data_IF_785440471304
#
_entry.id   IF_785440471304
#
_cell.length_a   1.000
_cell.length_b   1.000
_cell.length_c   1.000
_cell.angle_alpha   90.00
_cell.angle_beta   90.00
_cell.angle_gamma   90.00
#
_symmetry.space_group_name_H-M   'P 1'
#
loop_
_entity.id
_entity.type
_entity.pdbx_description
1 polymer ?
#
# COMPACT_ATOMS: atom_id res chain seq x y z
N UNK A 1 28.49 12.77 38.24
CA UNK A 1 28.06 11.60 38.07
C UNK A 1 26.64 11.35 38.02
N UNK A 2 25.93 11.23 37.16
CA UNK A 2 24.40 10.71 36.98
C UNK A 2 23.93 9.66 36.31
N UNK A 3 24.10 8.52 36.56
CA UNK A 3 23.51 6.90 36.57
C UNK A 3 22.30 7.50 35.58
N UNK A 4 21.92 7.68 34.18
CA UNK A 4 21.12 7.04 33.62
C UNK A 4 20.54 5.84 33.46
N UNK A 5 19.59 5.51 34.29
CA UNK A 5 18.94 4.08 34.38
C UNK A 5 18.42 3.66 33.22
N UNK A 6 18.96 2.95 32.29
CA UNK A 6 18.60 2.70 30.86
C UNK A 6 17.31 1.53 31.49
N UNK A 7 15.82 2.41 31.49
CA UNK A 7 14.73 1.04 31.42
C UNK A 7 14.60 0.32 30.15
N UNK A 8 14.82 -0.93 30.38
CA UNK A 8 14.51 -1.95 29.50
C UNK A 8 12.95 -2.16 29.30
N UNK A 9 12.56 -1.39 28.50
CA UNK A 9 11.07 -1.71 27.73
C UNK A 9 10.78 -3.08 27.52
N UNK A 10 10.95 -4.46 27.94
CA UNK A 10 10.42 -5.41 27.59
C UNK A 10 8.83 -4.54 27.46
N UNK A 11 8.59 -4.75 25.69
CA UNK A 11 7.76 -4.58 25.14
C UNK A 11 6.93 -5.69 25.32
N UNK A 12 6.02 -6.61 25.79
CA UNK A 12 5.19 -8.04 25.56
C UNK A 12 5.47 -8.05 24.30
N UNK A 13 5.88 -9.23 23.88
CA UNK A 13 5.52 -10.02 22.64
C UNK A 13 4.06 -9.95 22.94
N UNK A 14 3.40 -8.93 22.06
CA UNK A 14 2.29 -9.01 21.91
C UNK A 14 1.87 -10.27 20.67
N UNK A 15 1.38 -11.14 21.05
CA UNK A 15 1.07 -12.18 19.89
C UNK A 15 0.15 -11.58 19.46
N UNK A 16 1.12 -11.20 17.87
CA UNK A 16 0.20 -10.96 16.69
C UNK A 16 -0.73 -11.86 16.18
N UNK A 17 -2.21 -11.68 16.44
CA UNK A 17 -2.92 -12.55 15.78
C UNK A 17 -2.36 -12.72 14.32
N UNK A 18 -2.40 -13.77 13.39
CA UNK A 18 -2.17 -13.88 12.24
C UNK A 18 -3.25 -13.83 11.35
N UNK A 19 -3.99 -14.12 10.38
CA UNK A 19 -4.91 -14.09 9.48
C UNK A 19 -5.44 -15.45 10.15
N UNK A 20 -5.14 -16.26 10.71
CA UNK A 20 -6.27 -17.36 11.26
C UNK A 20 -7.59 -17.44 11.98
N UNK A 21 -7.55 -16.27 12.33
CA UNK A 21 -8.73 -15.78 13.38
C UNK A 21 -9.81 -15.42 12.74
N UNK A 22 -9.32 -14.72 11.48
CA UNK A 22 -10.03 -14.08 10.37
C UNK A 22 -10.02 -15.01 8.93
N UNK A 23 -9.97 -16.53 9.07
CA UNK A 23 -9.68 -17.23 8.00
C UNK A 23 -11.21 -16.98 6.72
N UNK A 24 -12.23 -16.71 7.49
CA UNK A 24 -13.24 -16.48 7.08
C UNK A 24 -13.79 -15.65 6.05
N UNK A 25 -12.55 -14.17 5.87
CA UNK A 25 -12.23 -13.24 5.35
C UNK A 25 -11.18 -13.66 4.09
N UNK A 26 -10.38 -14.58 4.53
CA UNK A 26 -9.11 -14.50 3.35
C UNK A 26 -9.65 -15.21 2.29
N UNK A 27 -9.35 -14.51 1.16
CA UNK A 27 -9.47 -14.91 -0.01
C UNK A 27 -8.26 -15.13 -0.67
N UNK A 28 -8.58 -16.02 -1.58
CA UNK A 28 -7.27 -16.73 -2.94
C UNK A 28 -8.00 -17.52 -4.32
N UNK A 29 -7.42 -17.17 -4.84
CA UNK A 29 -7.72 -18.18 -5.73
C UNK A 29 -6.72 -19.70 -6.02
N UNK A 30 -7.24 -20.33 -6.03
CA UNK A 30 -7.25 -21.87 -6.26
C UNK A 30 -5.99 -22.53 -6.84
N UNK A 31 -5.23 -23.22 -5.96
CA UNK A 31 -3.50 -23.05 -6.31
C UNK A 31 -2.99 -23.73 -7.49
N UNK A 32 -4.09 -24.43 -8.63
CA UNK A 32 -4.41 -24.73 -9.66
C UNK A 32 -5.41 -23.86 -10.77
N UNK A 33 -4.63 -22.64 -11.37
CA UNK A 33 -5.32 -22.36 -12.49
C UNK A 33 -6.30 -23.23 -13.01
N UNK A 34 -7.74 -22.38 -13.34
CA UNK A 34 -8.36 -23.36 -13.89
C UNK A 34 -7.82 -23.05 -15.36
N UNK A 35 -8.22 -23.60 -16.95
CA UNK A 35 -7.38 -23.40 -17.71
C UNK A 35 -7.97 -22.01 -18.44
N UNK A 36 -9.12 -21.55 -17.81
CA UNK A 36 -10.27 -20.67 -18.47
C UNK A 36 -9.33 -19.40 -17.30
N UNK A 37 -8.56 -18.66 -17.55
CA UNK A 37 -8.13 -17.26 -17.30
C UNK A 37 -9.56 -16.50 -18.04
N UNK A 38 -10.59 -16.25 -17.15
CA UNK A 38 -11.99 -14.77 -17.56
C UNK A 38 -10.81 -13.60 -18.20
N UNK A 39 -10.55 -13.60 -19.50
CA UNK A 39 -9.96 -12.84 -19.82
C UNK A 39 -10.59 -11.46 -19.54
N UNK A 40 -11.37 -11.11 -18.71
CA UNK A 40 -12.34 -9.60 -18.43
C UNK A 40 -12.44 -10.04 -16.72
N UNK A 41 -11.14 -9.83 -16.44
CA UNK A 41 -10.80 -9.82 -14.78
C UNK A 41 -9.23 -9.03 -14.23
N UNK A 42 -9.52 -8.69 -13.29
CA UNK A 42 -8.34 -8.27 -12.53
C UNK A 42 -8.11 -9.02 -11.65
N UNK A 43 -7.05 -9.32 -11.88
CA UNK A 43 -6.14 -10.48 -10.59
C UNK A 43 -5.54 -9.21 -9.42
N UNK A 44 -5.99 -9.56 -7.86
CA UNK A 44 -4.74 -8.83 -7.56
C UNK A 44 -3.68 -9.47 -5.98
N UNK A 45 -2.63 -9.17 -5.99
CA UNK A 45 -2.16 -9.96 -5.19
C UNK A 45 -1.89 -9.02 -4.23
N UNK A 46 -1.73 -9.23 -2.92
CA UNK A 46 -0.75 -8.08 -1.82
C UNK A 46 0.34 -8.59 -1.44
N UNK A 47 1.36 -7.56 -1.46
CA UNK A 47 2.58 -7.51 -1.24
C UNK A 47 3.04 -6.93 0.16
N UNK A 48 2.15 -6.91 0.91
CA UNK A 48 2.89 -5.81 1.68
C UNK A 48 2.27 -4.32 2.04
N UNK A 49 2.46 -4.07 3.60
CA UNK A 49 1.95 -2.59 3.65
C UNK A 49 0.12 -2.27 3.08
N UNK A 50 0.92 -1.55 2.18
CA UNK A 50 -0.33 -1.11 0.76
C UNK A 50 0.81 -1.41 -0.51
N UNK A 51 1.34 -2.38 -0.51
CA UNK A 51 1.61 -2.85 -1.70
C UNK A 51 0.60 -3.79 -2.88
N UNK A 52 0.59 -4.09 -3.41
CA UNK A 52 -0.57 -4.22 -4.24
C UNK A 52 -0.13 -4.94 -5.88
N UNK A 53 0.18 -5.83 -6.52
CA UNK A 53 -0.02 -6.00 -8.22
C UNK A 53 -1.27 -6.37 -8.74
N UNK A 54 -1.70 -5.77 -9.20
CA UNK A 54 -2.78 -6.04 -10.21
C UNK A 54 -2.49 -6.08 -11.81
N UNK A 55 -2.51 -7.64 -12.18
CA UNK A 55 -2.67 -8.34 -13.44
C UNK A 55 -4.11 -7.85 -14.54
N UNK A 56 -4.15 -7.83 -15.40
CA UNK A 56 -4.66 -7.70 -16.60
C UNK A 56 -4.32 -8.26 -17.87
N UNK A 57 -4.73 -9.17 -19.00
CA UNK A 57 -4.01 -9.13 -19.79
C UNK A 57 -2.73 -9.41 -20.08
N UNK A 58 -2.01 -10.18 -19.90
CA UNK A 58 -0.75 -10.63 -19.46
C UNK A 58 0.58 -9.34 -18.60
N UNK A 59 -0.44 -8.02 -18.57
CA UNK A 59 0.58 -7.32 -17.86
C UNK A 59 0.48 -7.09 -16.53
N UNK A 60 1.43 -6.22 -15.46
CA UNK A 60 0.90 -6.04 -14.11
C UNK A 60 1.06 -4.38 -13.61
N UNK A 61 0.68 -3.80 -13.17
CA UNK A 61 0.67 -2.44 -12.44
C UNK A 61 0.94 -2.89 -11.06
N UNK A 62 2.10 -2.38 -10.23
CA UNK A 62 2.37 -2.18 -8.75
C UNK A 62 1.87 -1.25 -8.03
N UNK A 63 1.39 -0.98 -6.93
CA UNK A 63 0.97 -0.34 -5.84
C UNK A 63 1.84 0.06 -4.78
N UNK A 64 2.91 0.98 -4.54
CA UNK A 64 3.63 1.23 -3.20
C UNK A 64 4.47 -0.44 -2.74
N UNK A 65 5.60 -0.49 -3.85
CA UNK A 65 6.14 -2.25 -3.52
C UNK A 65 7.22 -1.85 -2.44
N UNK A 66 6.92 -2.33 -1.46
CA UNK A 66 8.13 -2.31 -0.49
C UNK A 66 8.17 -3.49 0.22
N UNK A 67 9.34 -4.42 -0.06
CA UNK A 67 9.95 -5.64 0.19
C UNK A 67 10.71 -5.36 1.38
N UNK A 68 11.23 -4.48 1.57
CA UNK A 68 12.75 -4.83 2.59
C UNK A 68 12.52 -4.24 4.26
N UNK A 69 11.32 -4.03 4.21
CA UNK A 69 10.88 -4.12 5.90
C UNK A 69 11.66 -3.88 6.97
N UNK A 70 12.66 -2.59 6.86
CA UNK A 70 13.52 -1.82 7.90
C UNK A 70 12.69 -2.30 9.25
N UNK A 71 13.95 -2.34 9.95
CA UNK A 71 13.39 -2.77 11.83
C UNK A 71 12.78 -1.71 12.39
N UNK A 72 11.89 -1.95 13.36
CA UNK A 72 11.21 -1.12 13.80
C UNK A 72 12.51 -0.03 14.75
N UNK A 73 13.73 -0.41 15.20
CA UNK A 73 14.41 0.21 16.12
C UNK A 73 15.23 0.82 15.07
N UNK A 74 15.26 0.67 13.72
CA UNK A 74 16.31 1.94 13.16
C UNK A 74 15.46 2.92 12.32
N UNK A 75 14.05 2.71 12.32
CA UNK A 75 12.71 4.00 12.17
C UNK A 75 13.06 4.90 13.34
N UNK A 76 13.18 4.12 14.95
CA UNK A 76 12.43 5.01 15.22
C UNK A 76 13.82 5.60 16.21
N UNK A 77 15.23 5.12 16.04
CA UNK A 77 16.45 5.70 15.81
C UNK A 77 16.77 6.37 14.77
N UNK A 78 16.12 6.21 14.10
CA UNK A 78 16.32 7.32 12.63
C UNK A 78 18.12 7.04 11.96
N UNK A 79 18.20 5.71 12.39
CA UNK A 79 19.02 5.03 11.60
C UNK A 79 18.79 4.97 10.02
N UNK A 80 20.38 4.99 8.68
CA UNK A 80 20.13 4.51 7.97
C UNK A 80 19.20 3.30 7.25
N UNK A 81 18.57 3.60 6.31
CA UNK A 81 17.77 2.63 5.74
C UNK A 81 18.04 2.75 4.46
N UNK A 82 18.24 1.11 3.81
CA UNK A 82 18.51 0.85 2.45
C UNK A 82 18.02 -0.15 1.72
N UNK A 83 17.17 -0.40 0.55
CA UNK A 83 16.19 -1.49 0.02
C UNK A 83 17.51 -2.57 0.15
N UNK A 84 17.00 -3.69 0.37
CA UNK A 84 17.37 -5.16 0.21
C UNK A 84 17.61 -5.55 -0.96
N UNK A 85 18.65 -5.63 -1.77
CA UNK A 85 18.37 -6.30 -2.93
C UNK A 85 17.97 -7.99 -2.93
N UNK A 86 18.41 -9.02 -2.16
CA UNK A 86 17.94 -9.90 -1.83
C UNK A 86 16.40 -10.05 -1.62
N UNK A 87 15.97 -9.48 -0.45
CA UNK A 87 15.03 -9.68 0.16
C UNK A 87 14.13 -9.03 -1.45
N UNK A 88 13.91 -8.09 -2.05
CA UNK A 88 13.55 -7.27 -3.42
C UNK A 88 13.56 -8.58 -4.54
N UNK A 89 14.67 -9.26 -4.81
CA UNK A 89 14.38 -10.09 -5.30
C UNK A 89 13.79 -11.29 -5.34
N UNK A 90 13.95 -11.57 -3.83
CA UNK A 90 13.19 -12.73 -3.86
C UNK A 90 11.50 -12.43 -3.83
N UNK A 91 11.12 -11.26 -3.32
CA UNK A 91 9.84 -11.24 -3.86
C UNK A 91 9.36 -10.92 -5.14
N UNK A 92 10.02 -10.11 -6.12
CA UNK A 92 9.83 -10.17 -7.43
C UNK A 92 9.95 -11.27 -7.92
N UNK A 93 10.32 -12.26 -7.49
CA UNK A 93 9.65 -13.87 -8.04
C UNK A 93 8.52 -14.20 -7.82
N UNK A 94 7.52 -13.58 -6.91
CA UNK A 94 6.03 -13.58 -7.00
C UNK A 94 5.33 -12.48 -7.33
N UNK A 95 6.16 -11.74 -8.39
CA UNK A 95 5.72 -10.35 -9.15
C UNK A 95 5.54 -11.32 -10.68
N UNK A 96 4.74 -10.97 -11.70
CA UNK A 96 4.59 -10.94 -12.93
C UNK A 96 5.69 -10.14 -13.31
N UNK A 97 6.54 -10.92 -14.26
CA UNK A 97 7.81 -10.69 -15.39
C UNK A 97 7.48 -9.01 -16.05
N UNK A 98 6.22 -8.79 -16.50
CA UNK A 98 6.17 -7.69 -16.96
C UNK A 98 5.27 -6.37 -16.18
N UNK A 99 6.09 -6.24 -15.81
CA UNK A 99 5.81 -5.24 -14.66
C UNK A 99 5.67 -3.63 -15.62
N UNK A 100 4.33 -2.93 -15.71
CA UNK A 100 4.48 -1.78 -17.05
C UNK A 100 4.95 -0.94 -16.38
N UNK A 101 4.25 -0.55 -14.67
CA UNK A 101 3.69 0.71 -14.18
C UNK A 101 4.29 0.46 -12.69
N UNK A 102 4.52 1.62 -12.06
CA UNK A 102 4.46 1.65 -10.71
C UNK A 102 3.66 2.99 -10.08
N UNK A 103 2.30 2.75 -9.38
CA UNK A 103 2.17 3.56 -8.55
C UNK A 103 2.57 3.95 -7.13
N UNK A 104 2.79 5.09 -7.07
CA UNK A 104 2.87 5.58 -5.19
C UNK A 104 2.27 6.77 -4.87
N UNK A 105 1.42 5.97 -4.01
CA UNK A 105 0.42 7.06 -3.19
C UNK A 105 1.60 8.27 -2.39
N UNK A 106 2.52 8.07 -2.07
CA UNK A 106 2.93 8.80 -1.22
C UNK A 106 4.78 8.62 -1.14
N UNK A 107 5.47 9.56 -0.19
CA UNK A 107 6.75 9.68 -0.43
C UNK A 107 7.66 9.19 0.95
N UNK A 108 7.08 8.20 1.93
CA UNK A 108 7.16 7.73 2.77
C UNK A 108 8.03 6.28 2.22
N UNK A 109 9.30 5.77 3.21
CA UNK A 109 10.23 4.97 3.13
C UNK A 109 9.47 3.15 2.83
N UNK A 110 8.34 3.27 3.52
CA UNK A 110 7.60 2.32 3.71
C UNK A 110 6.73 1.98 2.15
N UNK A 111 6.25 3.14 1.52
CA UNK A 111 5.90 2.73 -0.10
C UNK A 111 6.81 3.01 -1.33
N UNK A 112 7.87 4.02 -0.97
CA UNK A 112 9.20 4.57 -1.74
C UNK A 112 10.17 3.83 -1.48
N UNK A 113 10.75 3.34 -0.51
CA UNK A 113 12.35 2.97 -0.35
C UNK A 113 12.75 1.53 -1.64
N UNK A 114 11.78 0.83 -1.92
CA UNK A 114 12.40 -0.24 -2.79
C UNK A 114 11.57 0.14 -4.46
N UNK A 115 11.22 1.34 -4.97
CA UNK A 115 10.51 1.27 -5.55
C UNK A 115 11.81 2.06 -7.10
N UNK A 116 12.76 2.33 -6.85
CA UNK A 116 14.00 2.84 -7.74
C UNK A 116 14.83 1.65 -7.87
N UNK A 117 14.89 0.39 -7.09
CA UNK A 117 15.03 -0.75 -6.88
C UNK A 117 14.30 -1.52 -8.54
N UNK A 118 12.90 -1.67 -7.81
CA UNK A 118 11.89 -2.22 -8.75
C UNK A 118 11.95 -1.82 -9.67
N UNK A 119 11.77 -0.52 -10.26
CA UNK A 119 11.93 0.00 -11.45
C UNK A 119 13.42 -0.45 -12.15
N UNK A 120 14.69 -0.53 -11.38
CA UNK A 120 15.61 -1.26 -12.53
C UNK A 120 15.66 -2.80 -12.85
N UNK A 121 14.87 -3.27 -11.69
CA UNK A 121 14.65 -4.67 -12.10
C UNK A 121 13.74 -5.27 -13.34
N UNK A 122 12.77 -4.22 -13.21
CA UNK A 122 11.42 -4.46 -13.89
C UNK A 122 11.72 -4.20 -15.36
N UNK A 123 12.14 -2.64 -15.57
CA UNK A 123 12.04 -1.53 -16.56
C UNK A 123 10.54 -0.61 -16.36
N UNK A 124 9.98 -1.00 -15.70
CA UNK A 124 8.54 -0.45 -14.98
C UNK A 124 8.67 1.27 -14.99
N UNK A 125 7.99 2.48 -15.50
CA UNK A 125 7.57 3.38 -15.11
C UNK A 125 6.65 3.58 -13.61
N UNK A 126 7.58 4.68 -13.18
CA UNK A 126 6.82 5.33 -12.04
C UNK A 126 5.98 6.47 -12.05
N UNK A 127 4.78 6.38 -11.66
CA UNK A 127 3.69 7.62 -11.43
C UNK A 127 3.04 7.91 -9.89
N UNK A 128 3.78 9.28 -9.56
CA UNK A 128 3.95 9.29 -8.40
C UNK A 128 3.47 10.63 -8.00
N UNK A 129 3.07 11.83 -6.87
CA UNK A 129 3.74 12.87 -6.90
C UNK A 129 5.09 13.30 -6.67
N UNK A 130 5.19 14.89 -6.96
CA UNK A 130 6.29 15.70 -7.97
C UNK A 130 7.30 15.23 -6.43
N UNK A 131 6.87 15.42 -5.13
CA UNK A 131 7.78 14.63 -3.92
C UNK A 131 8.29 13.42 -3.86
N UNK A 132 7.62 12.28 -4.13
CA UNK A 132 7.88 11.19 -4.38
C UNK A 132 8.61 11.17 -5.88
N UNK A 133 8.45 11.79 -6.83
CA UNK A 133 9.38 11.74 -8.21
C UNK A 133 11.01 12.42 -7.42
N UNK A 134 10.96 13.39 -7.32
CA UNK A 134 12.41 13.74 -6.30
C UNK A 134 12.96 12.47 -5.67
N UNK A 135 12.29 12.17 -4.68
CA UNK A 135 12.85 10.99 -3.81
C UNK A 135 13.33 10.06 -4.33
N UNK A 136 12.57 9.16 -5.24
CA UNK A 136 13.04 8.54 -5.95
C UNK A 136 13.97 8.06 -7.11
N UNK A 137 14.35 9.95 -7.73
CA UNK A 137 15.15 10.11 -8.56
C UNK A 137 16.33 10.18 -7.68
N UNK A 138 16.43 10.72 -6.92
CA UNK A 138 17.17 10.88 -5.63
C UNK A 138 17.98 9.67 -5.43
N UNK A 139 17.34 8.50 -5.27
CA UNK A 139 17.69 7.41 -4.55
C UNK A 139 17.84 6.60 -5.53
N UNK A 140 17.90 6.85 -7.42
CA UNK A 140 18.29 6.06 -8.02
C UNK A 140 17.76 5.50 -8.94
N UNK A 141 16.59 5.95 -9.36
CA UNK A 141 15.35 5.56 -10.29
C UNK A 141 15.07 6.27 -11.59
N UNK A 142 15.50 5.62 -12.54
CA UNK A 142 16.00 6.59 -14.06
C UNK A 142 15.01 7.72 -14.14
N UNK A 143 15.30 8.95 -14.60
CA UNK A 143 14.77 9.76 -14.21
C UNK A 143 13.72 9.67 -15.82
N UNK A 144 14.12 9.53 -16.72
CA UNK A 144 13.26 9.09 -18.04
C UNK A 144 12.25 8.40 -18.15
N UNK A 145 12.07 7.71 -17.15
CA UNK A 145 11.02 7.00 -16.51
C UNK A 145 9.80 7.60 -15.54
N UNK A 146 10.50 8.36 -14.61
CA UNK A 146 9.50 9.03 -13.80
C UNK A 146 8.73 10.41 -14.13
N UNK A 147 7.39 9.97 -14.05
CA UNK A 147 6.22 10.99 -14.12
C UNK A 147 5.47 11.22 -13.14
N UNK A 148 5.29 12.59 -13.16
CA UNK A 148 5.07 13.56 -11.74
C UNK A 148 3.01 13.23 -12.26
N UNK A 149 2.35 12.57 -11.43
CA UNK A 149 1.25 12.47 -10.98
C UNK A 149 0.23 13.61 -10.50
N UNK A 150 -0.62 14.37 -10.44
CA UNK A 150 -1.51 15.04 -9.80
C UNK A 150 -2.91 14.66 -9.46
N UNK A 151 -3.74 14.88 -8.82
CA UNK A 151 -4.94 15.18 -8.50
C UNK A 151 -5.38 15.80 -9.76
N UNK A 152 -6.67 15.09 -10.78
CA UNK A 152 -7.67 15.23 -11.52
C UNK A 152 -6.82 14.74 -12.91
N UNK A 153 -5.47 14.33 -13.15
CA UNK A 153 -5.24 13.71 -13.82
C UNK A 153 -5.84 12.42 -14.69
N UNK A 154 -5.55 12.07 -15.52
CA UNK A 154 -5.61 10.47 -16.29
C UNK A 154 -4.90 10.46 -16.98
N UNK A 155 -4.65 8.86 -16.93
CA UNK A 155 -3.47 8.62 -18.11
C UNK A 155 -3.49 6.79 -18.95
N UNK A 156 -3.66 6.48 -19.39
CA UNK A 156 -3.37 4.87 -20.41
C UNK A 156 -2.08 4.30 -19.98
N UNK A 157 -1.96 3.20 -19.38
CA UNK A 157 -0.66 2.37 -19.64
C UNK A 157 -0.55 0.96 -19.43
N UNK A 158 -0.35 -0.06 -20.43
CA UNK A 158 -0.76 -1.16 -21.07
C UNK A 158 -2.26 -1.01 -20.78
N UNK A 159 -2.86 -1.97 -20.62
CA UNK A 159 -4.52 -2.30 -20.45
C UNK A 159 -5.09 -1.29 -19.20
N UNK A 160 -3.83 -0.89 -18.77
CA UNK A 160 -4.96 -0.05 -17.56
C UNK A 160 -5.11 1.64 -17.89
N UNK A 161 -6.36 2.27 -17.11
CA UNK A 161 -6.76 3.52 -17.18
C UNK A 161 -6.78 3.62 -15.75
N UNK A 162 -5.82 5.05 -15.60
CA UNK A 162 -5.50 5.42 -13.86
C UNK A 162 -5.98 6.71 -14.01
N UNK A 163 -7.12 7.21 -12.92
CA UNK A 163 -7.74 8.32 -12.81
C UNK A 163 -6.57 8.31 -11.31
N UNK A 164 -6.45 9.63 -11.37
CA UNK A 164 -5.02 10.26 -9.63
C UNK A 164 -6.41 11.09 -8.92
N UNK A 165 -6.62 10.64 -8.16
CA UNK A 165 -7.47 11.08 -7.08
C UNK A 165 -6.57 11.97 -5.44
N UNK A 166 -7.37 13.43 -5.07
CA UNK A 166 -6.53 14.54 -4.09
C UNK A 166 -6.63 12.74 -2.84
N UNK A 167 -5.71 12.33 -2.24
CA UNK A 167 -4.93 12.08 -0.56
C UNK A 167 -5.39 12.48 0.07
N UNK A 168 -5.24 12.37 1.46
CA UNK A 168 -4.57 12.99 3.20
C UNK A 168 -3.91 11.89 3.60
N UNK A 169 -3.13 12.08 3.71
CA UNK A 169 -2.28 10.97 5.14
C UNK A 169 -2.80 11.29 6.63
N UNK A 170 -2.84 10.12 7.51
CA UNK A 170 -3.44 9.99 8.31
C UNK A 170 -2.66 11.08 9.89
N UNK A 171 -3.00 11.47 10.74
CA UNK A 171 -2.48 12.13 11.45
C UNK A 171 -1.49 11.28 13.20
N UNK A 172 -0.20 11.27 13.18
CA UNK A 172 0.72 10.13 14.46
C UNK A 172 0.91 11.56 15.14
N UNK A 173 -0.27 11.43 16.50
CA UNK A 173 0.45 12.37 17.68
C UNK A 173 -0.41 13.95 17.20
N UNK A 174 -1.63 14.34 15.94
CA UNK A 174 -1.95 15.23 15.41
C UNK A 174 -1.26 15.69 14.62
N UNK A 175 -0.30 15.02 13.73
CA UNK A 175 0.77 15.25 12.70
C UNK A 175 0.57 14.72 11.66
N UNK A 176 0.75 14.86 10.31
CA UNK A 176 0.95 13.75 9.79
C UNK A 176 2.68 13.79 9.43
N UNK A 177 3.15 12.20 9.67
CA UNK A 177 4.60 12.50 9.79
C UNK A 177 5.66 12.61 8.53
N UNK A 178 6.87 13.12 9.37
CA UNK A 178 7.53 13.38 7.69
C UNK A 178 6.79 14.76 6.91
N UNK A 179 5.99 15.64 7.34
CA UNK A 179 5.58 16.32 6.04
C UNK A 179 6.20 17.62 5.56
N UNK A 180 7.31 18.06 6.01
CA UNK A 180 8.19 18.97 5.56
C UNK A 180 9.14 18.81 4.13
N UNK A 181 9.64 19.75 3.58
CA UNK A 181 10.27 19.50 2.30
C UNK A 181 11.15 18.63 1.95
N UNK A 182 11.22 18.31 0.80
CA UNK A 182 12.24 16.85 0.73
C UNK A 182 13.07 17.44 0.42
N UNK A 183 14.52 16.75 0.94
CA UNK A 183 15.60 17.05 0.93
C UNK A 183 16.37 16.94 -0.23
N UNK A 184 16.84 18.05 -0.96
CA UNK A 184 18.09 18.15 -2.42
C UNK A 184 18.52 17.14 -2.52
N UNK A 185 19.11 15.93 -1.52
CA UNK A 185 19.70 14.77 -1.45
C UNK A 185 19.20 13.47 -1.18
N UNK A 186 20.28 12.45 -1.44
CA UNK A 186 19.56 11.38 -1.71
C UNK A 186 19.20 11.11 -0.22
N UNK A 187 17.80 10.26 -0.08
CA UNK A 187 17.55 9.92 1.26
C UNK A 187 17.96 8.62 1.96
N UNK A 188 18.84 8.83 3.05
CA UNK A 188 18.90 7.94 3.75
C UNK A 188 18.43 7.27 5.06
N UNK A 189 17.43 7.92 5.61
CA UNK A 189 17.21 7.87 7.25
C UNK A 189 15.80 7.92 7.16
N UNK A 190 15.04 7.38 7.76
CA UNK A 190 13.36 7.50 7.78
C UNK A 190 12.90 8.87 7.44
N UNK A 191 13.12 10.02 8.14
CA UNK A 191 12.57 11.05 8.12
C UNK A 191 13.43 11.87 6.70
N UNK A 192 14.45 11.46 6.01
CA UNK A 192 14.63 12.14 4.77
C UNK A 192 12.88 11.64 3.62
N UNK A 193 12.24 10.50 3.91
CA UNK A 193 11.09 10.21 2.78
C UNK A 193 10.25 11.15 3.31
N UNK A 194 10.09 12.16 2.52
CA UNK A 194 9.27 12.68 3.04
C UNK A 194 7.78 12.41 2.47
N UNK A 195 6.39 12.66 3.45
CA UNK A 195 5.11 12.57 2.41
C UNK A 195 4.88 12.90 1.20
N UNK A 196 5.46 14.24 0.81
CA UNK A 196 5.12 15.22 -0.19
C UNK A 196 3.36 15.19 -0.02
N UNK A 197 2.81 15.26 -1.50
CA UNK A 197 1.34 15.38 -2.06
C UNK A 197 0.59 13.88 -1.93
N UNK A 198 0.04 13.15 -1.10
CA UNK A 198 -0.60 12.26 -0.81
C UNK A 198 -1.55 11.88 -1.63
N UNK A 199 -1.45 10.50 -2.92
CA UNK A 199 -2.56 10.56 -3.91
C UNK A 199 -3.57 9.00 -3.65
N UNK A 200 -4.20 9.29 -3.82
CA UNK A 200 -5.03 8.13 -4.05
C UNK A 200 -5.44 7.43 -5.60
N UNK A 201 -5.71 6.30 -6.00
CA UNK A 201 -5.98 5.65 -7.20
C UNK A 201 -7.26 5.41 -7.66
N UNK A 202 -7.67 5.55 -9.01
CA UNK A 202 -9.05 4.58 -9.26
C UNK A 202 -8.38 4.09 -10.78
N UNK A 203 -8.38 2.69 -10.42
CA UNK A 203 -7.37 2.11 -11.88
C UNK A 203 -8.44 1.24 -12.09
N UNK A 204 -8.30 1.62 -13.79
CA UNK A 204 -9.68 0.45 -14.52
C UNK A 204 -8.85 -0.25 -15.17
N UNK A 205 -9.50 -1.75 -15.79
CA UNK A 205 -9.20 -2.33 -16.76
C UNK A 205 -10.19 -3.71 -17.13
N UNK A 206 -10.49 -4.48 -18.23
CA UNK A 206 -11.37 -5.05 -18.14
C UNK A 206 -12.81 -5.15 -17.63
N UNK A 207 -13.61 -3.87 -17.36
CA UNK A 207 -14.82 -3.38 -17.19
C UNK A 207 -14.46 -3.49 -15.23
N UNK A 208 -13.52 -3.74 -14.59
CA UNK A 208 -13.57 -3.60 -13.20
C UNK A 208 -12.75 -2.56 -12.73
N UNK A 209 -13.31 -1.88 -11.91
CA UNK A 209 -12.76 -0.65 -10.98
C UNK A 209 -12.37 -1.21 -9.63
N UNK A 210 -11.35 -0.53 -9.44
CA UNK A 210 -10.22 -0.61 -7.94
C UNK A 210 -9.76 0.54 -7.48
N UNK A 211 -10.24 1.52 -6.60
CA UNK A 211 -10.02 2.00 -5.79
C UNK A 211 -9.00 1.92 -4.56
N UNK A 212 -7.72 3.00 -5.02
CA UNK A 212 -6.77 2.56 -3.35
C UNK A 212 -6.30 3.72 -3.51
N UNK A 213 -6.15 3.89 -1.70
CA UNK A 213 -5.38 4.79 -0.86
C UNK A 213 -4.58 4.18 0.21
N UNK A 214 -3.66 4.53 1.00
CA UNK A 214 -2.85 4.13 1.77
C UNK A 214 -3.10 4.64 3.23
N UNK A 215 -4.97 5.18 3.46
CA UNK A 215 -4.92 6.01 4.41
C UNK A 215 -5.89 7.26 4.13
N UNK A 216 -6.38 8.01 5.20
CA UNK A 216 -6.68 9.61 5.22
C UNK A 216 -6.80 9.56 6.23
N UNK A 217 -7.91 10.95 6.44
CA UNK A 217 -8.51 11.72 7.02
C UNK A 217 -10.01 11.57 6.85
N UNK A 218 -10.55 11.95 8.07
CA UNK A 218 -12.33 11.35 7.71
C UNK A 218 -12.83 13.02 6.90
N UNK A 219 -12.25 14.17 7.14
CA UNK A 219 -12.50 15.02 6.17
C UNK A 219 -12.72 15.26 4.72
N UNK A 220 -11.70 14.00 4.29
CA UNK A 220 -11.37 13.99 2.54
C UNK A 220 -11.97 12.59 1.91
N UNK A 221 -13.10 12.78 1.91
CA UNK A 221 -14.25 11.40 0.98
C UNK A 221 -13.17 11.24 -0.50
N UNK A 222 -13.17 10.38 -1.17
CA UNK A 222 -12.60 10.36 -2.77
C UNK A 222 -14.01 10.78 -3.09
N UNK A 223 -13.93 11.70 -4.65
CA UNK A 223 -14.96 11.89 -5.54
C UNK A 223 -14.07 10.84 -6.75
N UNK A 224 -15.20 9.80 -7.31
CA UNK A 224 -15.13 8.64 -8.30
C UNK A 224 -15.46 9.13 -9.30
N UNK A 225 -16.44 10.52 -9.55
CA UNK A 225 -17.18 10.63 -10.71
C UNK A 225 -18.07 9.95 -10.81
N UNK A 226 -19.09 9.46 -9.72
CA UNK A 226 -19.87 8.11 -9.98
C UNK A 226 -19.70 6.44 -10.79
N UNK A 227 -18.39 6.96 -10.70
CA UNK A 227 -18.29 5.50 -11.26
C UNK A 227 -18.44 4.23 -9.86
N UNK A 228 -18.98 2.93 -10.17
CA UNK A 228 -18.58 1.73 -9.41
C UNK A 228 -17.81 0.94 -9.37
N UNK A 229 -17.40 0.94 -7.89
CA UNK A 229 -16.03 0.75 -7.32
C UNK A 229 -16.61 -1.06 -7.44
N UNK A 230 -15.83 -1.73 -8.02
CA UNK A 230 -15.78 -3.82 -7.52
C UNK A 230 -14.87 -3.42 -6.38
N UNK A 231 -14.02 -3.04 -5.99
CA UNK A 231 -12.66 -3.22 -4.88
C UNK A 231 -12.10 -2.20 -4.61
N UNK A 232 -12.46 -2.14 -3.22
CA UNK A 232 -11.91 -0.50 -2.29
C UNK A 232 -10.92 -0.87 -1.36
N UNK A 233 -9.44 -0.62 -1.97
CA UNK A 233 -8.69 -1.13 -1.09
C UNK A 233 -8.53 0.02 -0.16
N UNK A 234 -8.33 -0.26 1.01
CA UNK A 234 -8.33 1.24 2.25
C UNK A 234 -7.35 0.72 3.62
N UNK A 235 -6.38 1.86 3.46
CA UNK A 235 -5.60 2.03 4.33
C UNK A 235 -6.22 2.06 5.96
N UNK A 236 -5.70 1.31 6.51
CA UNK A 236 -6.28 1.27 8.47
C UNK A 236 -5.40 1.37 9.07
N UNK A 237 -4.60 1.62 9.70
CA UNK A 237 -3.47 1.12 10.07
C UNK A 237 -3.18 2.31 11.51
N UNK A 238 -4.00 4.07 11.25
CA UNK A 238 -3.95 4.70 11.81
C UNK A 238 -5.45 5.12 12.39
N UNK A 239 -5.40 5.95 13.39
CA UNK A 239 -7.22 6.20 13.87
C UNK A 239 -7.56 7.34 13.07
N UNK A 240 -6.90 7.89 12.49
CA UNK A 240 -7.88 8.88 11.79
C UNK A 240 -8.48 7.77 10.14
N UNK A 241 -7.64 6.86 9.59
CA UNK A 241 -8.15 6.01 8.54
C UNK A 241 -9.42 5.06 9.13
N UNK A 242 -9.53 4.87 10.44
CA UNK A 242 -10.26 3.83 10.92
C UNK A 242 -11.61 4.60 11.41
N UNK A 243 -11.37 5.59 11.29
CA UNK A 243 -12.89 6.81 11.75
C UNK A 243 -13.02 7.11 10.77
N UNK A 244 -12.35 6.87 9.50
CA UNK A 244 -13.11 7.10 7.92
C UNK A 244 -13.72 6.14 7.64
N UNK A 245 -13.29 5.24 7.94
CA UNK A 245 -13.59 3.57 7.28
C UNK A 245 -15.05 3.71 6.91
N UNK A 246 -16.28 3.56 7.37
CA UNK A 246 -17.74 3.99 7.50
C UNK A 246 -17.87 4.98 6.24
N UNK A 247 -17.26 5.78 6.56
CA UNK A 247 -18.03 7.28 5.55
C UNK A 247 -17.49 7.08 4.31
N UNK A 248 -15.92 6.34 4.41
CA UNK A 248 -15.28 6.19 2.97
C UNK A 248 -16.04 4.55 2.18
N UNK A 249 -16.83 3.68 2.43
CA UNK A 249 -16.92 2.84 2.57
C UNK A 249 -18.57 2.88 1.98
N UNK A 250 -19.42 4.25 2.86
CA UNK A 250 -20.50 4.45 2.23
C UNK A 250 -20.72 5.17 1.07
N UNK A 251 -19.38 5.99 0.96
CA UNK A 251 -19.13 6.67 -0.06
C UNK A 251 -19.20 6.02 -1.60
N UNK A 252 -17.98 5.24 -1.25
CA UNK A 252 -17.70 4.35 -2.46
C UNK A 252 -18.66 3.52 -3.20
N UNK A 253 -19.36 2.91 -2.36
CA UNK A 253 -20.46 1.41 -2.00
C UNK A 253 -20.10 0.43 -2.86
N UNK A 254 -18.41 -0.07 -2.29
CA UNK A 254 -17.68 -1.04 -3.49
C UNK A 254 -18.88 -2.44 -3.17
N UNK A 255 -18.18 -3.72 -4.29
CA UNK A 255 -18.39 -4.80 -3.91
C UNK A 255 -17.87 -5.24 -3.15
N UNK A 256 -16.33 -5.04 -3.15
CA UNK A 256 -15.34 -5.69 -2.24
C UNK A 256 -15.03 -4.66 -1.00
N UNK A 257 -14.24 -4.58 0.18
CA UNK A 257 -13.41 -3.67 0.95
C UNK A 257 -12.51 -4.73 1.23
N UNK A 258 -11.17 -4.37 1.10
CA UNK A 258 -9.80 -4.77 1.32
C UNK A 258 -9.40 -3.71 2.47
N UNK A 259 -9.33 -3.91 3.60
CA UNK A 259 -8.47 -2.98 4.66
C UNK A 259 -6.93 -3.34 4.23
N UNK A 260 -6.08 -2.25 3.70
CA UNK A 260 -4.75 -2.49 3.80
C UNK A 260 -4.21 -1.33 4.72
N UNK A 261 -3.09 -1.53 4.70
CA UNK A 261 -1.86 -0.89 5.46
C UNK A 261 -1.78 -1.63 6.83
N UNK A 262 -2.19 -2.58 7.15
CA UNK A 262 -2.63 -3.20 8.72
C UNK A 262 -1.59 -4.64 9.06
N UNK A 263 -0.58 -5.16 8.21
CA UNK A 263 0.70 -5.88 8.58
C UNK A 263 1.34 -5.14 9.49
N UNK A 264 2.04 -5.66 10.25
CA UNK A 264 3.47 -5.16 10.80
C UNK A 264 4.57 -5.28 9.58
N UNK A 265 4.76 -3.95 9.16
CA UNK A 265 5.58 -4.08 7.97
C UNK A 265 7.23 -3.78 8.47
N UNK A 266 7.10 -3.65 9.69
CA UNK A 266 8.59 -3.86 10.06
C UNK A 266 9.06 -5.79 10.55
N UNK A 267 8.36 -6.59 10.66
CA UNK A 267 8.51 -7.83 10.45
C UNK A 267 8.27 -8.71 8.76
N UNK A 268 9.55 -9.17 8.88
CA UNK A 268 10.31 -9.85 7.77
C UNK A 268 9.25 -10.96 6.82
N UNK A 269 8.94 -11.08 5.73
CA UNK A 269 7.82 -11.48 5.09
C UNK A 269 7.82 -13.27 5.47
N UNK A 270 9.14 -13.88 5.85
CA UNK A 270 9.50 -15.32 6.29
C UNK A 270 8.57 -15.71 7.43
N UNK A 271 8.16 -14.40 8.71
CA UNK A 271 7.54 -14.91 9.86
C UNK A 271 5.69 -14.74 9.30
N UNK A 272 5.79 -14.54 8.02
CA UNK A 272 3.90 -14.90 8.13
C UNK A 272 3.82 -13.46 8.30
N UNK A 273 1.71 -13.17 8.42
CA UNK A 273 1.51 -12.45 8.05
C UNK A 273 0.98 -12.06 9.92
N UNK A 274 1.14 -10.68 10.47
CA UNK A 274 1.18 -10.89 11.37
C UNK A 274 0.65 -9.21 11.46
N UNK A 275 -0.73 -8.44 12.23
CA UNK A 275 -1.19 -7.54 12.28
C UNK A 275 -0.45 -6.53 12.95
N UNK A 276 -0.26 -5.47 12.24
CA UNK A 276 1.00 -4.10 12.85
C UNK A 276 0.52 -3.83 14.54
N UNK A 277 1.83 -3.31 14.96
CA UNK A 277 1.12 -3.09 16.85
C UNK A 277 0.27 -1.63 16.88
N UNK A 278 -0.24 -1.02 15.52
CA UNK A 278 -0.77 0.47 15.88
C UNK A 278 -2.46 0.41 15.46
N UNK A 279 -2.46 -1.19 14.51
CA UNK A 279 -3.37 -1.62 14.10
C UNK A 279 -4.44 -2.13 14.53
N UNK A 280 -5.66 -1.41 15.28
CA UNK A 280 -7.09 -2.13 15.46
C UNK A 280 -7.72 -2.34 14.52
N UNK A 281 -7.75 -3.83 14.05
CA UNK A 281 -8.48 -4.53 13.07
C UNK A 281 -9.59 -5.21 13.52
N UNK A 282 -9.86 -5.56 14.89
CA UNK A 282 -11.03 -5.57 15.44
C UNK A 282 -11.92 -4.30 15.17
N UNK A 283 -11.09 -3.07 15.23
CA UNK A 283 -12.62 -1.95 15.25
C UNK A 283 -13.36 -1.82 13.81
N UNK A 284 -12.20 -2.27 12.47
CA UNK A 284 -13.03 -2.40 11.42
C UNK A 284 -13.81 -3.73 11.45
N UNK A 285 -13.73 -4.76 11.53
CA UNK A 285 -14.73 -5.83 11.89
C UNK A 285 -16.11 -5.18 12.10
N UNK A 286 -15.93 -4.69 13.41
CA UNK A 286 -17.01 -4.39 14.39
C UNK A 286 -17.87 -3.01 13.38
N UNK A 287 -16.84 -2.18 13.23
CA UNK A 287 -17.79 -0.77 12.25
C UNK A 287 -18.63 -1.55 11.01
N UNK A 288 -17.44 -2.82 10.23
CA UNK A 288 -18.80 -3.43 9.20
C UNK A 288 -19.91 -4.08 9.56
N UNK A 289 -19.47 -4.62 10.57
CA UNK A 289 -20.96 -5.79 11.14
C UNK A 289 -21.92 -4.54 11.81
N UNK A 290 -22.01 -3.72 12.64
CA UNK A 290 -22.53 -2.89 13.54
C UNK A 290 -23.44 -2.00 12.59
N UNK A 291 -22.16 -0.98 11.63
CA UNK A 291 -23.13 -0.13 10.80
C UNK A 291 -23.44 -0.76 9.38
N UNK A 292 -23.72 -2.04 9.37
CA UNK A 292 -24.03 -2.78 8.25
C UNK A 292 -23.19 -2.46 7.16
N UNK A 293 -22.16 -1.82 6.81
CA UNK A 293 -21.76 -1.13 5.46
C UNK A 293 -21.91 -2.56 4.32
N UNK A 294 -21.79 -1.48 3.27
CA UNK A 294 -22.14 -1.90 1.79
C UNK A 294 -21.17 -3.25 1.25
N UNK A 295 -20.98 -4.10 0.42
CA UNK A 295 -20.46 -4.80 -0.21
C UNK A 295 -19.76 -6.04 1.23
N UNK A 296 -18.59 -6.97 0.59
CA UNK A 296 -17.81 -7.60 1.56
C UNK A 296 -16.85 -7.56 1.63
N UNK A 297 -16.26 -7.60 3.21
CA UNK A 297 -15.14 -7.02 3.70
C UNK A 297 -13.87 -8.39 3.29
N UNK A 298 -13.10 -8.43 2.95
CA UNK A 298 -11.82 -9.28 1.96
C UNK A 298 -10.65 -9.56 2.97
N UNK A 299 -9.90 -10.40 3.12
CA UNK A 299 -8.86 -9.65 3.49
C UNK A 299 -7.36 -11.24 2.48
N UNK A 300 -6.50 -10.39 2.39
CA UNK A 300 -5.51 -11.20 1.38
C UNK A 300 -4.28 -11.25 2.32
N UNK A 301 -3.84 -12.85 1.93
CA UNK A 301 -2.09 -12.77 2.61
C UNK A 301 -1.35 -12.89 1.46
N UNK A 302 -0.27 -12.75 1.88
CA UNK A 302 1.08 -12.49 1.05
C UNK A 302 1.27 -12.72 -0.43
N UNK A 303 1.37 -12.21 -1.24
CA UNK A 303 2.01 -13.11 -2.45
C UNK A 303 0.71 -14.08 -2.69
N UNK A 304 -0.47 -14.50 -2.11
CA UNK A 304 -1.64 -15.02 -2.70
C UNK A 304 -2.64 -14.73 -3.83
N UNK A 305 -2.75 -14.78 -4.63
CA UNK A 305 -3.29 -13.77 -5.63
C UNK A 305 -5.07 -14.08 -5.34
N UNK A 306 -6.06 -13.19 -5.68
CA UNK A 306 -7.14 -13.07 -6.38
C UNK A 306 -7.97 -12.37 -7.14
N UNK A 307 -8.76 -13.02 -7.66
CA UNK A 307 -9.49 -12.07 -9.00
C UNK A 307 -10.45 -11.81 -8.51
N UNK A 308 -10.84 -10.48 -8.86
CA UNK A 308 -12.12 -9.95 -8.23
C UNK A 308 -13.32 -10.59 -9.64
N UNK A 309 -14.44 -11.18 -9.03
CA UNK A 309 -15.07 -11.97 -9.98
C UNK A 309 -16.25 -10.95 -10.40
#
# INVERSE_FOLDING_TARGET
MKLAVLGLLCVPQIVCAGLGRYATLVHADPAQPSRRSDVSSIRVTYLGVNGYQFEADGHALLVDPYFTRACLSDVALQQPIRPNPAVVARALDHVRPHVDTILVTHGHFDHLLDVPLVMQKTGARLYASNTAVKLATAAGAPPSRCKTARPGASFGTGPWQVNVLPAAHDRLFGRAPYSAAAPLRKPERPRDWRLGEPLAFLIEANGRTVYIDSGGRPELLPNTGGKRVDLAILGVALPDSRTRFAAIVRSLRPRFTLPSHQDNFFAPFVRGFAFGPLTDFRFVIRTQQEQQLPGKLILLDYFHPWTIP
#
